data_IF_812449518429
#
_entry.id   IF_812449518429
#
_cell.length_a   1.000
_cell.length_b   1.000
_cell.length_c   1.000
_cell.angle_alpha   90.00
_cell.angle_beta   90.00
_cell.angle_gamma   90.00
#
_symmetry.space_group_name_H-M   'P 1'
#
loop_
_entity.id
_entity.type
_entity.pdbx_description
1 polymer ?
#
# COMPACT_ATOMS: atom_id res chain seq x y z
N UNK A 1 -12.98 15.91 -0.82
CA UNK A 1 -11.23 15.42 -1.02
C UNK A 1 -10.89 16.14 0.23
N UNK A 2 -10.01 15.88 1.14
CA UNK A 2 -8.86 16.41 2.03
C UNK A 2 -7.93 17.28 1.62
N UNK A 3 -8.11 18.44 2.07
CA UNK A 3 -6.92 19.20 1.76
C UNK A 3 -5.63 18.92 2.28
N UNK A 4 -4.56 18.84 1.93
CA UNK A 4 -3.47 18.34 1.93
C UNK A 4 -2.40 19.41 1.40
N UNK A 5 -3.10 20.08 0.46
CA UNK A 5 -2.11 21.16 -0.09
C UNK A 5 -0.64 22.10 0.90
N UNK A 6 -0.85 22.08 2.22
CA UNK A 6 -0.31 23.11 3.23
C UNK A 6 0.81 22.81 4.10
N UNK A 7 1.02 20.98 3.67
CA UNK A 7 1.61 19.93 4.31
C UNK A 7 2.65 19.62 3.07
N UNK A 8 2.21 19.64 1.68
CA UNK A 8 3.13 18.94 0.55
C UNK A 8 3.91 19.35 -0.59
N UNK A 9 5.56 19.78 -0.37
CA UNK A 9 6.02 20.38 -0.97
C UNK A 9 6.35 19.89 -2.76
N UNK A 10 6.10 20.88 -3.92
CA UNK A 10 6.88 20.26 -4.83
C UNK A 10 7.77 18.96 -5.14
N UNK A 11 8.47 18.82 -4.35
CA UNK A 11 9.55 17.90 -4.27
C UNK A 11 9.06 16.44 -3.52
N UNK A 12 7.73 16.49 -2.47
CA UNK A 12 7.39 15.42 -2.17
C UNK A 12 6.73 14.53 -2.81
N UNK A 13 7.33 12.71 -2.92
CA UNK A 13 7.06 11.85 -3.75
C UNK A 13 5.54 11.21 -3.75
N UNK A 14 4.98 10.86 -4.96
CA UNK A 14 3.73 10.32 -4.79
C UNK A 14 3.41 8.90 -3.60
N UNK A 15 4.24 8.30 -3.74
CA UNK A 15 4.03 7.37 -2.01
C UNK A 15 3.69 7.91 -0.85
N UNK A 16 4.14 9.20 -0.97
CA UNK A 16 4.60 9.87 0.52
C UNK A 16 2.95 10.84 0.34
N UNK A 17 2.83 11.42 -0.54
CA UNK A 17 1.08 11.96 -0.57
C UNK A 17 0.10 11.36 -1.04
N UNK A 18 0.11 9.61 -0.80
CA UNK A 18 -0.96 9.07 -0.88
C UNK A 18 -1.31 8.78 0.46
N UNK A 19 -0.35 8.38 1.62
CA UNK A 19 -0.61 7.85 2.17
C UNK A 19 -0.75 9.33 3.63
N UNK A 20 -0.43 10.22 3.26
CA UNK A 20 -0.59 11.64 3.76
C UNK A 20 -2.40 12.32 3.83
N UNK A 21 -2.45 11.92 2.65
CA UNK A 21 -4.15 11.99 1.82
C UNK A 21 -5.27 10.90 2.86
N UNK A 22 -4.57 9.78 2.78
CA UNK A 22 -5.00 8.91 3.16
C UNK A 22 -5.67 9.50 5.01
N UNK A 23 -4.53 9.45 5.67
CA UNK A 23 -4.35 9.70 7.12
C UNK A 23 -5.36 10.82 7.43
N UNK A 24 -5.57 11.86 6.61
CA UNK A 24 -6.43 12.90 7.00
C UNK A 24 -7.61 12.68 6.18
N UNK A 25 -7.92 11.94 6.29
CA UNK A 25 -9.54 11.31 5.25
C UNK A 25 -10.10 9.96 6.19
N UNK A 26 -9.17 9.31 7.55
CA UNK A 26 -9.66 8.35 8.73
C UNK A 26 -10.78 9.57 9.15
N UNK A 27 -11.02 10.69 9.96
CA UNK A 27 -11.77 11.04 10.81
C UNK A 27 -13.34 11.17 10.18
N UNK A 28 -12.90 11.50 8.62
CA UNK A 28 -14.22 11.69 7.37
C UNK A 28 -14.48 10.49 7.16
N UNK A 29 -14.06 9.24 7.16
CA UNK A 29 -14.34 7.80 7.00
C UNK A 29 -15.03 6.84 8.35
N UNK A 30 -14.67 7.82 9.29
CA UNK A 30 -14.52 6.88 10.59
C UNK A 30 -16.11 7.82 10.79
N UNK A 31 -16.35 8.93 11.02
CA UNK A 31 -18.00 9.33 10.60
C UNK A 31 -18.59 9.01 9.82
N UNK A 32 -18.33 8.98 8.07
CA UNK A 32 -19.19 8.45 7.15
C UNK A 32 -19.65 7.33 7.55
N UNK A 33 -18.95 6.27 7.89
CA UNK A 33 -19.23 4.88 8.08
C UNK A 33 -20.43 5.03 9.71
N UNK A 34 -20.43 5.74 10.35
CA UNK A 34 -20.94 5.68 11.43
C UNK A 34 -22.16 6.19 11.38
N UNK A 35 -22.80 7.10 10.31
CA UNK A 35 -23.38 8.21 9.65
C UNK A 35 -24.84 7.25 8.77
N UNK A 36 -24.24 5.76 8.89
CA UNK A 36 -25.24 4.82 7.60
C UNK A 36 -26.17 4.15 8.70
N UNK A 37 -27.60 4.71 7.88
CA UNK A 37 -28.37 3.79 8.31
C UNK A 37 -28.75 2.21 8.76
N UNK A 38 -28.03 1.48 7.45
CA UNK A 38 -27.81 0.42 7.77
C UNK A 38 -26.14 0.03 7.88
N UNK A 39 -25.18 -0.02 9.02
CA UNK A 39 -23.98 -0.26 9.02
C UNK A 39 -23.51 -1.44 8.30
N UNK A 40 -22.25 -1.17 7.74
CA UNK A 40 -21.24 -1.80 6.76
C UNK A 40 -20.68 -3.02 7.80
N UNK A 41 -21.04 -4.44 6.42
CA UNK A 41 -20.64 -5.56 7.81
C UNK A 41 -19.20 -5.66 6.88
N UNK A 42 -17.97 -5.14 6.31
CA UNK A 42 -16.76 -5.40 5.92
C UNK A 42 -16.42 -4.09 5.41
N UNK A 43 -14.83 -3.94 5.97
CA UNK A 43 -14.33 -2.86 5.09
C UNK A 43 -13.22 -3.59 4.34
N UNK A 44 -13.50 -2.76 3.42
CA UNK A 44 -12.52 -3.46 1.67
C UNK A 44 -11.71 -2.21 1.49
N UNK A 45 -10.14 -1.73 1.69
CA UNK A 45 -9.20 -0.85 1.16
C UNK A 45 -8.60 -0.75 0.14
N UNK A 46 -8.00 0.13 -0.50
CA UNK A 46 -6.90 -0.29 -1.52
C UNK A 46 -5.89 -0.96 -0.53
N UNK A 47 -4.11 -0.94 -1.47
CA UNK A 47 -3.04 -1.50 -0.80
C UNK A 47 -2.50 0.08 -0.04
N UNK A 48 -2.90 1.29 -0.39
CA UNK A 48 -2.48 2.29 0.19
C UNK A 48 -3.25 2.88 1.44
N UNK A 49 -4.26 2.42 1.38
CA UNK A 49 -5.32 2.83 2.28
C UNK A 49 -4.73 2.10 3.51
N UNK A 50 -4.48 0.70 4.02
CA UNK A 50 -4.13 0.17 5.22
C UNK A 50 -4.16 0.52 6.92
N UNK A 51 -4.16 2.21 6.50
CA UNK A 51 -4.16 2.97 7.87
C UNK A 51 -5.67 2.83 8.52
N UNK A 52 -6.57 2.93 7.63
CA UNK A 52 -8.04 2.75 7.95
C UNK A 52 -8.33 1.33 8.42
N UNK A 53 -7.82 0.20 8.60
CA UNK A 53 -7.92 -0.67 9.42
C UNK A 53 -8.04 -0.71 11.03
N UNK A 54 -7.53 0.58 11.45
CA UNK A 54 -7.73 1.17 12.86
C UNK A 54 -9.27 1.20 13.12
N UNK A 55 -10.08 2.05 12.39
CA UNK A 55 -11.29 1.90 12.16
C UNK A 55 -12.19 0.93 12.01
N UNK A 56 -11.81 -0.19 11.33
CA UNK A 56 -12.44 -1.57 11.59
C UNK A 56 -12.16 -2.22 12.45
N UNK A 57 -11.00 -2.42 13.10
CA UNK A 57 -10.93 -3.08 14.40
C UNK A 57 -11.82 -2.00 15.73
N UNK A 58 -11.81 -0.81 15.24
CA UNK A 58 -12.56 0.18 16.81
C UNK A 58 -14.48 -0.64 16.52
N UNK A 59 -14.53 -0.51 15.08
CA UNK A 59 -16.15 -0.93 14.49
C UNK A 59 -16.26 -2.73 14.51
N UNK A 60 -15.47 -3.62 15.24
CA UNK A 60 -15.37 -4.94 15.51
C UNK A 60 -15.79 -5.30 13.92
N UNK A 61 -15.33 -4.89 12.58
CA UNK A 61 -15.89 -5.07 10.74
C UNK A 61 -14.65 -6.28 10.15
N UNK A 62 -14.64 -6.81 9.99
CA UNK A 62 -13.88 -7.81 9.00
C UNK A 62 -13.30 -6.75 7.70
N UNK A 63 -11.92 -6.85 7.72
CA UNK A 63 -10.91 -5.65 6.94
C UNK A 63 -10.57 -6.42 6.08
N UNK A 64 -10.79 -5.98 4.77
CA UNK A 64 -9.56 -6.73 3.48
C UNK A 64 -9.17 -5.59 2.36
N UNK A 65 -8.03 -6.38 2.39
CA UNK A 65 -7.56 -5.33 0.75
C UNK A 65 -7.59 -5.77 -0.75
N UNK A 66 -8.41 -4.96 -1.34
CA UNK A 66 -8.45 -5.18 -2.53
C UNK A 66 -6.75 -4.59 -3.06
N UNK A 67 -6.50 -5.69 -4.02
CA UNK A 67 -5.11 -5.75 -4.66
C UNK A 67 -5.34 -5.49 -6.05
N UNK A 68 -5.34 -4.08 -7.01
CA UNK A 68 -5.99 -3.49 -7.87
C UNK A 68 -4.65 -3.96 -8.80
N UNK A 69 -3.78 -4.81 -8.62
CA UNK A 69 -2.89 -5.78 -9.32
C UNK A 69 -2.98 -6.87 -9.60
N UNK A 70 -2.09 -8.16 -10.18
CA UNK A 70 -1.63 -9.18 -10.48
C UNK A 70 -1.32 -10.17 -8.92
N UNK A 71 -1.44 -11.33 -9.31
CA UNK A 71 -0.80 -12.15 -7.84
C UNK A 71 0.47 -12.06 -7.70
N UNK A 72 1.19 -11.62 -8.93
CA UNK A 72 3.01 -11.78 -8.81
C UNK A 72 3.34 -9.93 -8.30
N UNK A 73 2.48 -9.06 -8.56
CA UNK A 73 3.19 -8.09 -7.77
C UNK A 73 2.39 -8.05 -6.10
N UNK A 74 1.54 -8.70 -6.13
CA UNK A 74 0.79 -9.27 -4.49
C UNK A 74 2.10 -9.81 -4.17
N UNK A 75 2.36 -10.85 -4.39
CA UNK A 75 3.81 -11.97 -3.96
C UNK A 75 5.17 -10.75 -4.03
N UNK A 76 5.53 -10.24 -4.64
CA UNK A 76 6.34 -9.00 -4.51
C UNK A 76 6.17 -7.86 -3.64
N UNK A 77 4.96 -7.84 -3.07
CA UNK A 77 4.74 -6.79 -2.04
C UNK A 77 4.85 -7.50 -0.64
N UNK A 78 4.23 -9.11 -0.61
CA UNK A 78 4.20 -9.92 0.60
C UNK A 78 6.30 -10.16 1.23
N UNK A 79 6.71 -9.75 -0.12
CA UNK A 79 8.15 -10.99 -0.08
C UNK A 79 8.83 -9.35 -0.04
N UNK A 80 8.70 -8.03 -0.06
CA UNK A 80 9.80 -6.93 0.23
C UNK A 80 10.02 -6.60 1.09
N UNK A 81 9.74 -7.12 2.60
CA UNK A 81 10.49 -6.67 3.89
C UNK A 81 11.09 -8.29 4.01
N UNK A 82 11.31 -9.40 3.20
CA UNK A 82 12.69 -10.37 3.45
C UNK A 82 13.45 -9.92 2.39
N UNK A 83 12.95 -9.05 1.23
CA UNK A 83 14.37 -8.33 0.04
C UNK A 83 15.12 -7.21 0.87
N UNK A 84 14.55 -6.52 1.53
CA UNK A 84 14.60 -5.46 2.08
C UNK A 84 16.43 -5.98 3.05
N UNK A 85 16.14 -7.14 3.97
CA UNK A 85 16.87 -7.91 5.09
C UNK A 85 17.79 -8.56 4.25
N UNK A 86 18.09 -9.09 2.65
CA UNK A 86 19.04 -9.51 1.87
C UNK A 86 19.74 -8.59 1.55
N UNK A 87 19.57 -7.20 1.91
CA UNK A 87 20.33 -6.16 1.35
C UNK A 87 21.35 -5.73 1.49
N UNK A 88 21.79 -5.81 2.88
CA UNK A 88 23.24 -5.78 3.49
C UNK A 88 24.19 -6.09 2.00
N UNK A 89 23.60 -6.36 1.02
CA UNK A 89 24.81 -7.04 -0.07
C UNK A 89 25.29 -5.79 -1.72
N UNK A 90 23.92 -4.54 -1.65
CA UNK A 90 24.04 -3.94 -2.47
C UNK A 90 22.74 -3.86 -3.18
N UNK A 91 22.76 -2.71 -4.04
CA UNK A 91 21.40 -1.82 -4.79
C UNK A 91 21.15 -2.71 -5.48
N UNK A 92 19.55 -2.92 -5.07
CA UNK A 92 18.44 -3.55 -5.97
C UNK A 92 18.46 -3.18 -7.41
N UNK A 93 18.69 -1.83 -7.84
CA UNK A 93 18.82 -1.29 -9.08
C UNK A 93 19.76 -1.58 -10.00
N UNK A 94 21.22 -1.80 -9.16
CA UNK A 94 22.40 -2.45 -10.11
C UNK A 94 22.99 -3.89 -9.77
N UNK A 95 22.20 -4.02 -9.37
CA UNK A 95 22.20 -5.91 -8.85
C UNK A 95 21.42 -6.32 -10.28
N UNK A 96 22.28 -7.22 -11.03
CA UNK A 96 21.53 -8.09 -12.30
C UNK A 96 21.50 -8.86 -11.75
N UNK A 97 20.74 -9.09 -10.71
CA UNK A 97 20.12 -10.38 -10.11
C UNK A 97 18.93 -10.33 -10.71
N UNK A 98 18.29 -11.96 -10.76
CA UNK A 98 17.18 -11.84 -10.70
C UNK A 98 16.55 -11.97 -9.67
N UNK A 99 15.13 -11.22 -9.46
CA UNK A 99 14.09 -11.26 -8.29
C UNK A 99 13.78 -12.42 -8.13
N UNK A 100 13.80 -13.18 -7.21
CA UNK A 100 13.43 -14.90 -6.65
C UNK A 100 12.01 -14.61 -5.92
N UNK A 101 11.25 -14.51 -6.62
CA UNK A 101 9.76 -14.33 -5.97
C UNK A 101 9.19 -15.79 -5.33
N UNK A 102 9.10 -16.34 -4.54
CA UNK A 102 8.88 -17.84 -3.90
C UNK A 102 7.65 -17.89 -4.58
N UNK A 103 7.38 -19.39 -5.64
CA UNK A 103 6.19 -19.35 -6.43
C UNK A 103 5.72 -18.95 -7.46
N UNK A 104 6.81 -17.95 -8.03
CA UNK A 104 6.94 -17.23 -9.30
C UNK A 104 8.03 -17.72 -9.78
N UNK A 105 8.29 -18.24 -11.35
CA UNK A 105 9.72 -18.12 -11.61
C UNK A 105 9.54 -17.13 -13.24
N UNK A 106 9.44 -16.52 -12.75
CA UNK A 106 10.25 -14.77 -13.72
C UNK A 106 11.93 -14.28 -13.80
N UNK A 107 12.67 -14.50 -14.67
CA UNK A 107 14.03 -13.70 -14.41
C UNK A 107 13.70 -12.48 -14.68
N UNK A 108 13.71 -11.51 -13.90
CA UNK A 108 13.60 -10.29 -14.29
C UNK A 108 14.78 -9.57 -14.55
N UNK A 109 15.07 -9.60 -16.07
CA UNK A 109 16.43 -8.72 -16.53
C UNK A 109 15.69 -7.28 -16.49
N UNK A 110 16.26 -6.49 -15.68
CA UNK A 110 15.76 -4.80 -15.60
C UNK A 110 16.39 -4.08 -17.02
N UNK A 111 15.04 -4.23 -17.80
CA UNK A 111 15.37 -3.66 -18.90
C UNK A 111 15.74 -1.82 -18.76
N UNK A 112 16.90 -2.22 -19.13
CA UNK A 112 17.69 -0.84 -19.58
C UNK A 112 16.94 0.09 -20.57
N UNK A 113 16.55 0.91 -20.15
CA UNK A 113 16.50 2.27 -20.60
C UNK A 113 14.95 3.05 -20.37
N UNK A 114 15.30 3.92 -19.42
CA UNK A 114 14.62 5.27 -19.25
C UNK A 114 16.11 6.13 -19.30
#
# INVERSE_FOLDING_TARGET
MVDVSGQIDKTTSISTRIPMMIHEALPSLRSAILAIEVPPIALVVDMFAKESFAIAEELIMPKYVFITSNAWFLSLTLHAPNLDKEVDQGDHINSQRTLLIPGWFTSLTVLSRF
#
